data_IF_477196862337
#
_entry.id   IF_477196862337
#
_cell.length_a   1.000
_cell.length_b   1.000
_cell.length_c   1.000
_cell.angle_alpha   90.00
_cell.angle_beta   90.00
_cell.angle_gamma   90.00
#
_symmetry.space_group_name_H-M   'P 1'
#
loop_
_entity.id
_entity.type
_entity.pdbx_description
1 polymer ?
#
# COMPACT_ATOMS: atom_id res chain seq x y z
N UNK A 1 53.90 11.16 -7.55
CA UNK A 1 52.68 10.98 -7.93
C UNK A 1 52.41 10.90 -9.77
N UNK A 2 52.21 9.64 -10.01
CA UNK A 2 51.98 9.33 -11.65
C UNK A 2 50.32 9.82 -11.70
N UNK A 3 49.86 10.50 -12.08
CA UNK A 3 48.11 9.98 -12.30
C UNK A 3 47.95 9.31 -12.42
N UNK A 4 47.92 8.27 -12.70
CA UNK A 4 47.26 7.08 -12.95
C UNK A 4 46.77 6.06 -11.43
N UNK A 5 47.10 6.30 -10.59
CA UNK A 5 47.29 5.69 -9.47
C UNK A 5 45.67 6.31 -8.97
N UNK A 6 46.21 8.03 -8.77
CA UNK A 6 45.15 9.25 -8.46
C UNK A 6 43.61 8.82 -9.02
N UNK A 7 43.66 8.59 -10.36
CA UNK A 7 43.08 8.01 -11.59
C UNK A 7 42.08 6.93 -10.85
N UNK A 8 42.88 6.14 -10.90
CA UNK A 8 42.55 4.51 -10.62
C UNK A 8 41.50 4.44 -8.91
N UNK A 9 41.76 5.36 -8.23
CA UNK A 9 41.40 4.97 -6.82
C UNK A 9 39.79 6.12 -7.05
N UNK A 10 40.26 7.19 -7.21
CA UNK A 10 38.95 8.07 -7.94
C UNK A 10 38.05 6.94 -8.66
N UNK A 11 38.27 6.21 -10.06
CA UNK A 11 37.65 5.23 -10.73
C UNK A 11 36.94 4.24 -9.78
N UNK A 12 37.69 3.55 -8.44
CA UNK A 12 37.15 2.52 -7.49
C UNK A 12 36.52 2.71 -6.75
N UNK A 13 36.11 4.69 -6.21
CA UNK A 13 35.59 5.18 -5.74
C UNK A 13 34.19 4.95 -5.63
N UNK A 14 34.06 5.18 -6.94
CA UNK A 14 33.28 6.06 -7.71
C UNK A 14 32.20 4.86 -8.45
N UNK A 15 32.80 3.20 -8.50
CA UNK A 15 32.34 2.54 -8.98
C UNK A 15 31.52 1.85 -7.57
N UNK A 16 32.21 1.86 -5.96
CA UNK A 16 31.83 1.01 -5.37
C UNK A 16 30.25 1.84 -4.81
N UNK A 17 30.40 3.61 -4.88
CA UNK A 17 29.36 4.83 -4.71
C UNK A 17 28.13 4.38 -5.33
N UNK A 18 28.47 4.07 -6.86
CA UNK A 18 27.30 3.55 -7.84
C UNK A 18 26.61 2.43 -7.39
N UNK A 19 27.46 0.99 -6.61
CA UNK A 19 27.15 -0.27 -6.49
C UNK A 19 25.97 0.10 -4.96
N UNK A 20 26.15 1.01 -4.40
CA UNK A 20 25.63 1.02 -3.06
C UNK A 20 24.23 1.95 -3.23
N UNK A 21 24.37 2.74 -4.33
CA UNK A 21 22.87 3.61 -4.76
C UNK A 21 21.95 2.66 -5.39
N UNK A 22 22.58 1.84 -6.21
CA UNK A 22 21.78 1.08 -7.26
C UNK A 22 21.23 0.13 -6.65
N UNK A 23 21.81 -0.62 -5.28
CA UNK A 23 21.75 -1.47 -4.24
C UNK A 23 20.17 -0.50 -3.01
N UNK A 24 20.53 0.52 -2.88
CA UNK A 24 19.70 1.24 -2.27
C UNK A 24 17.91 1.70 -3.10
N UNK A 25 18.47 1.45 -4.29
CA UNK A 25 17.29 2.02 -5.20
C UNK A 25 15.99 0.56 -5.59
N UNK A 26 17.52 -0.54 -5.49
CA UNK A 26 16.91 -2.08 -5.19
C UNK A 26 15.88 -1.94 -4.28
N UNK A 27 16.33 -1.85 -3.17
CA UNK A 27 15.36 -2.28 -1.97
C UNK A 27 14.05 -1.20 -1.87
N UNK A 28 14.81 0.48 -2.28
CA UNK A 28 13.07 0.88 -2.04
C UNK A 28 12.17 0.38 -3.36
N UNK A 29 12.61 0.19 -4.64
CA UNK A 29 11.59 -0.45 -5.76
C UNK A 29 10.44 -1.89 -4.66
N UNK A 30 11.49 -2.89 -4.06
CA UNK A 30 11.16 -3.77 -3.35
C UNK A 30 10.01 -3.25 -2.33
N UNK A 31 10.34 -2.07 -1.52
CA UNK A 31 9.44 -1.55 -0.35
C UNK A 31 8.25 -0.65 -1.14
N UNK A 32 8.57 -0.45 -2.87
CA UNK A 32 7.44 0.02 -3.36
C UNK A 32 6.80 -0.78 -3.77
N UNK A 33 7.25 -2.38 -4.23
CA UNK A 33 6.64 -3.16 -4.62
C UNK A 33 5.26 -3.29 -3.73
N UNK A 34 5.76 -4.16 -2.90
CA UNK A 34 5.08 -4.20 -1.32
C UNK A 34 3.80 -3.21 -1.03
N UNK A 35 3.98 -1.73 -1.14
CA UNK A 35 3.21 -0.70 -0.96
C UNK A 35 2.05 -1.20 -2.31
N UNK A 36 2.26 -1.25 -3.52
CA UNK A 36 1.46 -1.23 -4.80
C UNK A 36 0.33 -2.98 -3.94
N UNK A 37 1.43 -4.00 -3.64
CA UNK A 37 1.03 -4.99 -3.25
C UNK A 37 -0.16 -5.10 -2.05
N UNK A 38 -0.29 -4.13 -1.20
CA UNK A 38 -1.03 -3.77 0.07
C UNK A 38 -2.41 -2.92 -0.59
N UNK A 39 -2.06 -1.90 -1.41
CA UNK A 39 -3.14 -1.05 -2.10
C UNK A 39 -3.75 -2.01 -2.96
N UNK A 40 -3.52 -3.49 -4.11
CA UNK A 40 -4.39 -3.85 -4.53
C UNK A 40 -4.85 -5.16 -3.73
N UNK A 41 -4.45 -5.57 -2.44
CA UNK A 41 -5.27 -5.88 -1.81
C UNK A 41 -6.45 -5.55 -0.98
N UNK A 42 -6.13 -4.73 -0.19
CA UNK A 42 -7.10 -3.28 0.38
C UNK A 42 -8.10 -2.63 -0.82
N UNK A 43 -8.21 -3.12 -1.97
CA UNK A 43 -9.04 -2.26 -3.07
C UNK A 43 -9.90 -3.45 -3.58
N UNK A 44 -8.99 -4.81 -3.60
CA UNK A 44 -9.71 -6.23 -3.66
C UNK A 44 -10.54 -5.74 -2.60
N UNK A 45 -10.41 -6.60 -0.89
CA UNK A 45 -11.36 -6.55 0.24
C UNK A 45 -12.17 -5.27 0.25
N UNK A 46 -11.80 -4.25 -0.29
CA UNK A 46 -13.26 -2.94 -0.82
C UNK A 46 -14.52 -3.51 -1.65
N UNK A 47 -14.02 -3.96 -2.87
CA UNK A 47 -15.17 -4.35 -3.83
C UNK A 47 -15.66 -5.70 -3.27
N UNK A 48 -15.29 -6.67 -2.83
CA UNK A 48 -15.74 -7.61 -1.68
C UNK A 48 -16.29 -7.39 -1.12
N UNK A 49 -16.61 -6.35 -0.01
CA UNK A 49 -17.29 -5.67 0.86
C UNK A 49 -18.86 -4.77 -0.18
N UNK A 50 -18.14 -4.26 -1.23
CA UNK A 50 -19.77 -3.71 -1.86
C UNK A 50 -19.97 -4.67 -2.66
N UNK A 51 -19.57 -6.04 -2.66
CA UNK A 51 -19.66 -7.13 -3.90
C UNK A 51 -20.90 -7.51 -2.66
N UNK A 52 -20.76 -7.85 -1.16
CA UNK A 52 -22.01 -8.26 -0.64
C UNK A 52 -22.72 -7.12 -0.28
N UNK A 53 -22.31 -6.05 0.37
CA UNK A 53 -23.98 -4.87 0.29
C UNK A 53 -24.68 -4.94 -1.00
N UNK A 54 -24.40 -5.34 -2.59
CA UNK A 54 -25.27 -5.05 -3.76
C UNK A 54 -25.99 -6.74 -3.38
N UNK A 55 -25.33 -7.84 -2.90
CA UNK A 55 -26.18 -9.03 -2.83
C UNK A 55 -27.36 -9.02 -1.74
N UNK A 56 -27.02 -8.29 -0.88
CA UNK A 56 -28.17 -7.83 0.54
C UNK A 56 -28.86 -7.04 -0.28
N UNK A 57 -28.78 -6.52 -0.76
CA UNK A 57 -29.76 -4.86 -1.41
C UNK A 57 -30.52 -5.88 -2.47
N UNK A 58 -29.93 -6.75 -3.47
CA UNK A 58 -30.55 -7.54 -4.26
C UNK A 58 -31.76 -8.34 -3.42
N UNK A 59 -31.14 -9.21 -2.34
CA UNK A 59 -32.08 -10.33 -1.44
C UNK A 59 -33.36 -9.38 -0.80
N UNK A 60 -32.94 -8.19 -0.86
CA UNK A 60 -33.79 -7.17 -0.01
C UNK A 60 -34.91 -6.92 -1.07
N UNK A 61 -34.80 -6.70 -2.37
CA UNK A 61 -35.29 -6.52 -3.38
C UNK A 61 -36.58 -8.05 -3.83
N UNK A 62 -35.73 -8.84 -3.97
CA UNK A 62 -36.29 -10.26 -3.86
C UNK A 62 -37.62 -10.86 -2.90
N UNK A 63 -37.14 -10.46 -1.93
CA UNK A 63 -37.76 -10.20 -0.21
C UNK A 63 -39.07 -9.37 -0.29
N UNK A 64 -39.24 -8.29 -1.08
CA UNK A 64 -40.33 -7.16 -0.99
C UNK A 64 -40.87 -7.78 -1.85
N UNK A 65 -40.63 -8.02 -3.36
CA UNK A 65 -41.48 -8.36 -4.39
C UNK A 65 -42.13 -9.58 -4.03
N UNK A 66 -41.75 -10.50 -3.68
CA UNK A 66 -42.23 -11.95 -3.02
C UNK A 66 -43.57 -11.62 -1.71
N UNK A 67 -43.16 -10.33 -1.03
CA UNK A 67 -44.43 -10.19 -0.51
C UNK A 67 -45.41 -8.70 -0.96
N UNK A 68 -44.94 -8.43 -1.90
CA UNK A 68 -46.20 -7.99 -3.02
C UNK A 68 -46.90 -8.86 -3.41
N UNK A 69 -46.48 -9.92 -4.51
CA UNK A 69 -46.94 -10.83 -5.02
C UNK A 69 -47.77 -11.84 -3.77
N UNK A 70 -47.27 -11.87 -2.90
CA UNK A 70 -48.27 -12.90 -2.04
C UNK A 70 -49.50 -12.12 -0.85
N UNK A 71 -49.31 -10.55 -1.10
CA UNK A 71 -50.66 -9.53 -0.21
C UNK A 71 -51.23 -9.62 -1.64
N UNK A 72 -50.90 -9.27 -3.19
CA UNK A 72 -51.67 -9.25 -3.93
C UNK A 72 -52.42 -10.73 -4.20
N UNK A 73 -51.66 -11.69 -4.26
CA UNK A 73 -52.43 -12.80 -4.34
C UNK A 73 -53.91 -13.19 -3.06
N UNK A 74 -53.33 -12.41 -2.03
CA UNK A 74 -54.36 -12.99 -1.26
C UNK A 74 -55.43 -11.67 -0.39
N UNK A 75 -55.51 -10.50 -1.50
CA UNK A 75 -56.87 -9.65 -1.77
C UNK A 75 -56.63 -9.24 -0.95
N UNK A 76 -55.01 -8.33 -0.03
CA UNK A 76 -54.95 -7.58 0.81
C UNK A 76 -53.67 -6.13 0.11
N UNK A 77 -54.34 -5.03 0.55
CA UNK A 77 -53.43 -4.23 -0.26
C UNK A 77 -52.38 -3.95 0.00
N UNK A 78 -51.49 -4.41 -0.50
CA UNK A 78 -49.68 -4.52 0.06
C UNK A 78 -49.29 -3.16 0.11
N UNK A 79 -49.74 -2.13 -0.28
CA UNK A 79 -49.24 -0.85 0.32
C UNK A 79 -50.40 -0.13 0.97
N UNK A 80 -51.05 -0.59 1.77
CA UNK A 80 -51.64 0.12 2.99
C UNK A 80 -51.06 0.12 3.58
N UNK A 81 -50.87 1.86 3.88
CA UNK A 81 -49.73 1.93 5.19
C UNK A 81 -50.47 1.61 6.72
N UNK A 82 -49.51 1.37 7.64
CA UNK A 82 -49.79 0.42 8.86
C UNK A 82 -50.45 -1.03 8.62
N UNK A 83 -50.60 -1.62 7.88
CA UNK A 83 -50.21 -3.17 8.00
C UNK A 83 -49.33 -3.55 8.25
N UNK A 84 -49.57 -5.20 8.97
CA UNK A 84 -48.36 -5.76 9.79
C UNK A 84 -46.97 -6.05 8.53
N UNK A 85 -47.69 -6.05 6.71
CA UNK A 85 -46.54 -6.06 5.67
C UNK A 85 -46.16 -4.68 5.71
N UNK A 86 -46.27 -3.50 5.39
CA UNK A 86 -46.04 -2.65 5.41
C UNK A 86 -44.59 -2.59 6.68
N UNK A 87 -45.29 -2.55 8.12
CA UNK A 87 -44.33 -2.41 9.04
C UNK A 87 -42.99 -3.40 8.97
N UNK A 88 -43.10 -4.50 8.23
CA UNK A 88 -42.22 -5.86 8.08
C UNK A 88 -40.88 -5.37 7.05
N UNK A 89 -41.95 -4.30 5.69
CA UNK A 89 -41.44 -4.01 4.63
C UNK A 89 -40.23 -2.67 4.72
N UNK A 90 -40.85 -2.07 5.95
CA UNK A 90 -39.59 -0.85 6.59
C UNK A 90 -38.71 -1.33 7.36
N UNK A 91 -38.82 -2.28 8.43
CA UNK A 91 -37.96 -2.70 8.81
C UNK A 91 -36.86 -3.49 8.06
N UNK A 92 -37.33 -4.18 7.26
CA UNK A 92 -36.42 -5.26 6.41
C UNK A 92 -35.26 -4.26 5.29
N UNK A 93 -36.31 -3.08 4.82
CA UNK A 93 -35.81 -1.85 4.69
C UNK A 93 -34.70 -1.34 4.97
N UNK A 94 -35.26 -0.43 6.33
CA UNK A 94 -33.41 -0.10 7.48
C UNK A 94 -32.61 -0.91 7.52
N UNK A 95 -33.17 -2.02 7.98
CA UNK A 95 -31.97 -3.16 8.09
C UNK A 95 -31.21 -3.44 7.29
N UNK A 96 -31.31 -3.09 5.68
CA UNK A 96 -30.92 -3.32 4.52
C UNK A 96 -29.56 -2.08 4.00
N UNK A 97 -30.40 -1.34 4.36
CA UNK A 97 -29.69 0.78 4.63
C UNK A 97 -28.56 0.20 5.65
N UNK A 98 -28.85 0.03 6.86
CA UNK A 98 -27.99 -0.03 7.87
C UNK A 98 -26.74 -0.72 7.82
N UNK A 99 -27.10 -2.34 7.34
CA UNK A 99 -26.17 -3.41 6.42
C UNK A 99 -25.10 -2.56 5.11
N UNK A 100 -25.58 -1.73 4.42
CA UNK A 100 -25.53 -1.34 3.24
C UNK A 100 -24.27 -0.71 3.43
N UNK A 101 -24.67 0.40 4.70
CA UNK A 101 -23.77 1.45 5.38
C UNK A 101 -22.75 0.76 5.82
N UNK A 102 -22.85 -0.59 6.31
CA UNK A 102 -21.87 -0.36 7.35
C UNK A 102 -20.53 -1.27 5.90
N UNK A 103 -21.15 -2.29 5.07
CA UNK A 103 -20.55 -2.54 3.90
C UNK A 103 -19.65 -1.43 3.71
N UNK A 104 -20.36 -0.72 3.00
CA UNK A 104 -19.62 0.61 2.62
C UNK A 104 -18.52 1.64 3.48
N UNK A 105 -18.69 1.21 4.48
CA UNK A 105 -17.84 2.08 5.64
C UNK A 105 -16.71 0.99 6.36
N UNK A 106 -16.36 -0.70 5.76
CA UNK A 106 -15.66 -1.42 6.20
C UNK A 106 -14.60 -1.05 4.82
N UNK A 107 -15.79 -1.58 3.51
CA UNK A 107 -14.65 -0.97 2.08
C UNK A 107 -13.89 0.34 2.49
N UNK A 108 -14.51 1.36 2.98
CA UNK A 108 -13.46 2.19 2.80
C UNK A 108 -12.41 2.36 4.16
N UNK A 109 -12.81 1.39 5.48
CA UNK A 109 -11.76 1.17 6.07
C UNK A 109 -10.75 0.33 5.37
N UNK A 110 -10.95 -0.52 5.11
CA UNK A 110 -10.34 -1.78 4.48
C UNK A 110 -9.26 -0.24 3.08
N UNK A 111 -9.69 0.44 2.21
CA UNK A 111 -9.02 1.32 1.27
C UNK A 111 -8.10 2.18 2.62
N UNK A 112 -8.57 2.89 3.61
CA UNK A 112 -7.98 3.39 4.11
C UNK A 112 -6.67 2.78 4.95
N UNK A 113 -6.80 1.69 5.73
CA UNK A 113 -5.93 0.90 6.29
C UNK A 113 -4.51 0.29 5.01
N UNK A 114 -4.94 0.11 4.26
CA UNK A 114 -4.07 -0.59 3.33
C UNK A 114 -3.24 0.58 2.86
N UNK A 115 -4.08 1.78 2.77
CA UNK A 115 -2.97 3.15 1.97
C UNK A 115 -2.30 3.45 3.00
N UNK A 116 -2.02 3.24 4.57
CA UNK A 116 -2.03 3.61 5.44
C UNK A 116 -0.37 2.79 5.73
N UNK A 117 -0.82 1.47 5.65
CA UNK A 117 0.49 0.13 5.48
C UNK A 117 1.35 0.73 4.24
N UNK A 118 0.96 0.73 3.09
CA UNK A 118 1.45 1.38 2.07
C UNK A 118 2.43 2.51 2.14
N UNK A 119 1.34 3.79 2.83
CA UNK A 119 2.09 4.80 3.29
C UNK A 119 3.74 4.78 3.89
N UNK A 120 3.80 3.53 5.07
CA UNK A 120 5.01 3.04 6.07
C UNK A 120 5.80 2.23 4.88
N UNK A 121 5.66 1.74 4.08
CA UNK A 121 6.24 0.88 2.78
C UNK A 121 6.90 1.90 2.13
N UNK A 122 5.90 3.11 1.71
CA UNK A 122 6.51 4.35 0.89
C UNK A 122 7.88 4.87 1.52
N UNK A 123 7.38 5.39 2.68
CA UNK A 123 8.27 6.17 3.59
C UNK A 123 10.11 4.85 4.00
N UNK A 124 9.65 3.72 3.91
CA UNK A 124 11.19 2.77 3.77
C UNK A 124 11.62 3.28 3.01
N UNK A 125 10.88 3.07 2.01
CA UNK A 125 11.17 3.61 0.52
C UNK A 125 12.31 4.27 0.59
N UNK A 126 12.00 5.72 0.46
CA UNK A 126 12.52 6.75 0.73
C UNK A 126 13.44 7.14 1.70
N UNK A 127 13.50 6.30 3.06
CA UNK A 127 14.55 6.34 4.01
C UNK A 127 15.96 5.25 3.14
N UNK A 128 15.52 3.91 2.72
CA UNK A 128 16.34 3.39 2.18
C UNK A 128 17.32 3.98 1.08
N UNK A 129 16.93 5.21 0.38
CA UNK A 129 17.02 5.53 -0.74
C UNK A 129 18.20 6.46 0.20
N UNK A 130 17.79 7.60 1.17
CA UNK A 130 18.37 8.54 1.56
C UNK A 130 19.76 7.97 2.21
N UNK A 131 19.45 6.76 2.88
CA UNK A 131 20.37 5.96 3.83
C UNK A 131 21.57 5.78 2.76
N UNK A 132 21.17 5.13 1.35
CA UNK A 132 22.05 4.39 0.35
C UNK A 132 22.69 5.61 -0.18
N UNK A 133 22.20 6.78 -0.03
CA UNK A 133 22.93 8.21 -0.58
C UNK A 133 24.26 8.31 0.44
N UNK A 134 23.67 8.59 2.00
CA UNK A 134 24.57 9.01 2.80
C UNK A 134 25.86 8.05 2.89
N UNK A 135 25.07 6.45 2.59
CA UNK A 135 26.43 5.79 2.89
C UNK A 135 27.66 5.37 1.28
N UNK A 136 26.72 5.65 0.32
CA UNK A 136 27.70 6.04 -0.79
C UNK A 136 28.87 7.37 -0.52
N UNK A 137 28.35 8.63 -0.14
CA UNK A 137 29.34 9.52 0.53
C UNK A 137 30.00 9.35 1.59
N UNK A 138 29.87 8.61 2.39
CA UNK A 138 30.79 8.00 3.29
C UNK A 138 31.46 7.54 2.64
N UNK A 139 31.58 5.94 2.08
CA UNK A 139 31.88 5.25 1.26
C UNK A 139 33.38 6.25 0.19
N UNK A 140 32.75 7.04 -0.15
CA UNK A 140 33.84 8.08 -1.16
C UNK A 140 34.74 8.50 0.01
N UNK A 141 34.56 9.30 0.97
CA UNK A 141 35.16 9.60 1.74
C UNK A 141 35.96 9.10 2.66
N UNK A 142 35.90 7.34 2.54
CA UNK A 142 36.21 6.62 3.32
C UNK A 142 37.64 5.97 2.62
N UNK A 143 37.20 5.97 1.07
CA UNK A 143 38.19 5.66 -0.03
C UNK A 143 39.31 6.65 -0.54
N UNK A 144 38.71 8.15 -0.27
CA UNK A 144 39.50 9.19 -0.07
C UNK A 144 40.97 9.33 0.87
N UNK A 145 40.17 8.88 2.42
CA UNK A 145 40.86 8.92 3.45
C UNK A 145 42.19 7.50 3.47
N UNK A 146 41.37 7.14 3.18
CA UNK A 146 42.49 5.51 2.95
C UNK A 146 43.37 5.65 1.60
N UNK A 147 43.16 6.25 0.59
CA UNK A 147 43.75 6.90 -0.74
C UNK A 147 45.33 7.54 0.05
N UNK A 148 44.47 8.21 0.97
CA UNK A 148 45.50 9.55 1.27
C UNK A 148 46.43 8.70 2.46
N UNK A 149 46.45 7.69 3.45
CA UNK A 149 46.58 6.70 4.41
C UNK A 149 47.76 5.75 3.52
N UNK A 150 47.34 4.88 2.52
CA UNK A 150 47.95 4.21 1.73
C UNK A 150 49.43 4.79 1.58
N UNK A 151 49.09 5.78 0.83
CA UNK A 151 49.90 7.07 -0.27
C UNK A 151 50.89 7.74 0.70
N UNK A 152 50.13 8.35 2.22
CA UNK A 152 50.55 9.36 2.89
C UNK A 152 52.05 8.36 4.27
N UNK A 153 52.20 7.11 4.02
CA UNK A 153 53.18 6.54 4.78
C UNK A 153 54.52 6.83 4.01
N UNK A 154 55.42 8.18 5.02
CA UNK A 154 56.70 8.70 4.53
C UNK A 154 57.34 7.01 4.25
N UNK A 155 57.98 7.16 3.50
CA UNK A 155 59.40 5.96 2.95
C UNK A 155 59.42 4.88 4.34
N UNK A 156 59.10 3.91 4.27
CA UNK A 156 59.98 2.50 4.64
C UNK A 156 60.96 2.47 3.57
N UNK A 157 62.31 3.28 3.73
CA UNK A 157 63.62 2.72 3.48
C UNK A 157 63.87 2.12 4.30
N UNK A 158 64.11 0.92 3.96
CA UNK A 158 65.51 -0.17 4.41
C UNK A 158 66.05 -0.71 3.18
N UNK A 159 67.40 -1.22 3.23
CA UNK A 159 68.24 -1.34 4.31
C UNK A 159 69.09 -0.44 5.03
#
# INVERSE_FOLDING_TARGET
MSGVEIALVAAFAGLKAKATLDSGKAQANMYNAQARQTELQGRVQAIEYQTEANNALSNLEKVLAANNARASAGNMDPLASGSSQDLIARLNMREGVNQFTIARDNATMAKQMAAYQAGQYRTAASNAKKMAQTQALIGIGETAMGGMQIFGKPNFMGP
#
